data_IF_759563364750
#
_entry.id   IF_759563364750
#
_cell.length_a   1.000
_cell.length_b   1.000
_cell.length_c   1.000
_cell.angle_alpha   90.00
_cell.angle_beta   90.00
_cell.angle_gamma   90.00
#
_symmetry.space_group_name_H-M   'P 1'
#
loop_
_entity.id
_entity.type
_entity.pdbx_description
1 polymer ?
#
# COMPACT_ATOMS: atom_id res chain seq x y z
N UNK A 1 52.91 76.86 10.53
CA UNK A 1 52.45 76.73 9.03
C UNK A 1 51.81 75.41 8.97
N UNK A 2 50.22 75.34 8.30
CA UNK A 2 49.01 74.86 9.28
C UNK A 2 48.70 73.50 8.63
N UNK A 3 47.40 72.82 8.84
CA UNK A 3 46.36 72.80 9.98
C UNK A 3 46.26 71.53 10.20
N UNK A 4 45.76 71.43 11.30
CA UNK A 4 44.07 71.84 12.29
C UNK A 4 43.27 70.45 11.86
N UNK A 5 42.39 70.00 13.14
CA UNK A 5 41.80 70.51 14.73
C UNK A 5 41.21 69.88 14.91
N UNK A 6 40.77 69.11 16.26
CA UNK A 6 39.72 68.92 17.19
C UNK A 6 39.55 67.45 17.32
N UNK A 7 39.49 67.11 18.64
CA UNK A 7 39.26 65.90 19.26
C UNK A 7 37.32 65.72 19.13
N UNK A 8 37.15 64.42 19.33
CA UNK A 8 36.23 64.19 20.28
C UNK A 8 35.97 62.95 21.34
N UNK A 9 35.97 62.49 22.00
CA UNK A 9 35.06 60.95 22.97
C UNK A 9 34.12 60.33 22.12
N UNK A 10 33.52 58.85 22.51
CA UNK A 10 32.84 58.48 23.00
C UNK A 10 32.86 56.75 22.67
N UNK A 11 33.37 56.28 23.90
CA UNK A 11 32.24 55.37 24.77
C UNK A 11 31.79 54.11 24.30
N UNK A 12 31.52 53.76 25.29
CA UNK A 12 30.77 52.03 24.99
C UNK A 12 29.31 52.05 24.29
N UNK A 13 29.06 50.79 23.80
CA UNK A 13 27.51 50.18 23.86
C UNK A 13 27.87 48.70 23.94
N UNK A 14 27.49 47.61 24.60
CA UNK A 14 27.04 46.60 24.34
C UNK A 14 25.94 46.40 23.45
N UNK A 15 25.86 45.40 22.85
CA UNK A 15 24.72 44.58 23.41
C UNK A 15 24.31 43.91 21.40
N UNK A 16 24.23 42.40 22.44
CA UNK A 16 23.53 41.40 22.18
C UNK A 16 23.68 41.17 20.77
N UNK A 17 24.49 39.80 20.24
CA UNK A 17 24.23 39.31 18.90
C UNK A 17 23.63 38.11 19.35
N UNK A 18 22.47 37.79 18.51
CA UNK A 18 21.32 36.90 18.78
C UNK A 18 21.84 35.80 18.44
N UNK A 19 21.08 34.95 19.38
CA UNK A 19 21.24 33.49 19.12
C UNK A 19 20.10 32.67 18.45
N UNK A 20 20.43 32.59 16.89
CA UNK A 20 19.86 31.90 15.96
C UNK A 20 20.47 31.53 15.09
N UNK A 21 21.57 30.25 15.07
CA UNK A 21 21.82 28.91 14.76
C UNK A 21 21.15 27.61 15.27
N UNK A 22 19.85 27.92 15.01
CA UNK A 22 18.86 26.41 14.82
C UNK A 22 17.65 26.63 14.48
N UNK A 23 17.87 26.29 13.39
CA UNK A 23 16.40 26.13 12.43
C UNK A 23 16.56 26.01 11.09
N UNK A 24 17.25 25.27 10.73
CA UNK A 24 17.00 24.30 9.14
C UNK A 24 16.82 22.85 9.36
N UNK A 25 16.30 22.66 10.27
CA UNK A 25 15.20 21.29 10.67
C UNK A 25 14.22 21.33 9.53
N UNK A 26 14.29 20.85 8.42
CA UNK A 26 13.34 20.12 7.54
C UNK A 26 12.21 19.43 8.29
N UNK A 27 11.41 20.07 8.90
CA UNK A 27 10.14 19.16 9.48
C UNK A 27 10.00 18.10 8.19
N UNK A 28 10.21 17.22 8.14
CA UNK A 28 9.85 16.10 7.78
C UNK A 28 8.52 15.54 8.22
N UNK A 29 7.60 16.25 7.59
CA UNK A 29 6.06 15.77 8.67
C UNK A 29 6.07 14.49 8.02
N UNK A 30 5.79 13.82 9.73
CA UNK A 30 5.56 12.04 9.77
C UNK A 30 4.46 11.82 8.95
N UNK A 31 4.89 11.15 7.51
CA UNK A 31 3.29 10.57 6.96
C UNK A 31 3.05 9.33 7.48
N UNK A 32 2.10 9.34 8.41
CA UNK A 32 1.26 8.27 8.70
C UNK A 32 0.60 7.11 7.89
N UNK A 33 1.13 6.11 8.36
CA UNK A 33 0.98 4.57 7.36
C UNK A 33 -0.70 4.28 8.07
N UNK A 34 -1.83 4.62 7.66
CA UNK A 34 -3.03 3.98 8.31
C UNK A 34 -3.07 2.25 7.78
N UNK A 35 -2.82 1.11 8.93
CA UNK A 35 -3.42 -0.06 8.40
C UNK A 35 -4.77 -0.44 8.60
N UNK A 36 -5.46 0.05 7.26
CA UNK A 36 -7.00 -0.23 6.92
C UNK A 36 -7.98 -1.69 7.49
N UNK A 37 -7.20 -2.20 8.02
CA UNK A 37 -7.75 -3.38 8.64
C UNK A 37 -7.36 -4.00 10.22
N UNK A 38 -6.34 -2.85 10.92
CA UNK A 38 -6.19 -3.20 11.92
C UNK A 38 -6.16 -2.15 13.65
N UNK A 39 -6.24 -0.96 13.23
CA UNK A 39 -6.54 -0.01 13.95
C UNK A 39 -7.11 1.08 13.17
N UNK A 40 -7.67 2.04 13.91
CA UNK A 40 -8.16 3.79 13.40
C UNK A 40 -6.82 4.44 13.65
N UNK A 41 -5.54 4.15 14.34
CA UNK A 41 -4.86 5.01 14.69
C UNK A 41 -3.74 5.10 13.52
N UNK A 42 -2.76 6.08 13.19
CA UNK A 42 -2.19 6.07 12.18
C UNK A 42 -0.76 5.74 12.36
N UNK A 43 0.02 5.37 11.39
CA UNK A 43 1.35 5.00 11.90
C UNK A 43 2.52 5.90 12.20
N UNK A 44 2.90 7.08 13.20
CA UNK A 44 4.01 7.23 13.65
C UNK A 44 5.54 6.20 13.18
N UNK A 45 5.92 6.68 12.60
CA UNK A 45 7.81 5.70 12.22
C UNK A 45 7.72 4.85 11.83
N UNK A 46 8.16 4.73 10.58
CA UNK A 46 9.10 3.81 10.71
C UNK A 46 10.81 4.02 10.56
N UNK A 47 11.60 4.38 10.65
CA UNK A 47 12.86 4.81 11.24
C UNK A 47 13.70 3.16 10.80
N UNK A 48 14.38 3.07 9.84
CA UNK A 48 14.98 2.04 10.07
C UNK A 48 16.24 1.61 10.95
N UNK A 49 15.44 0.59 12.20
CA UNK A 49 16.52 0.19 12.75
C UNK A 49 17.55 -0.73 12.61
N UNK A 50 18.91 -0.31 12.60
CA UNK A 50 20.12 -1.45 12.17
C UNK A 50 19.48 -2.38 13.00
N UNK A 51 20.65 -3.70 13.30
CA UNK A 51 20.76 -4.83 14.17
C UNK A 51 21.09 -3.93 15.55
N UNK A 52 20.36 -3.45 16.46
CA UNK A 52 20.92 -3.68 17.52
C UNK A 52 21.36 -4.75 18.58
N UNK A 53 22.94 -4.67 18.59
CA UNK A 53 23.25 -5.56 19.69
C UNK A 53 23.13 -4.72 21.13
N UNK A 54 22.26 -5.97 21.55
CA UNK A 54 22.15 -5.64 23.03
C UNK A 54 21.18 -6.62 23.61
N UNK A 55 21.64 -7.35 24.32
CA UNK A 55 21.12 -8.29 25.45
C UNK A 55 20.39 -7.70 26.32
N UNK A 56 19.34 -8.18 25.98
CA UNK A 56 18.12 -8.37 26.88
C UNK A 56 17.44 -9.67 26.83
N UNK A 57 16.86 -10.72 27.59
CA UNK A 57 15.89 -11.85 27.40
C UNK A 57 14.64 -12.02 26.83
N UNK A 58 14.13 -10.58 26.22
CA UNK A 58 12.63 -10.22 25.38
C UNK A 58 13.11 -10.82 24.29
N UNK A 59 12.46 -12.02 23.75
CA UNK A 59 12.60 -12.20 22.17
C UNK A 59 12.06 -11.33 21.24
N UNK A 60 12.91 -10.72 20.36
CA UNK A 60 12.75 -9.59 19.95
C UNK A 60 11.53 -9.36 18.78
N UNK A 61 10.99 -10.20 18.38
CA UNK A 61 9.38 -10.60 18.04
C UNK A 61 8.61 -10.00 18.78
N UNK A 62 8.61 -10.45 20.08
CA UNK A 62 7.27 -9.71 20.65
C UNK A 62 7.53 -8.38 20.98
N UNK A 63 8.54 -7.60 21.03
CA UNK A 63 8.93 -5.91 21.46
C UNK A 63 8.40 -5.45 19.64
N UNK A 64 8.42 -5.98 18.57
CA UNK A 64 8.11 -5.51 17.27
C UNK A 64 6.63 -5.78 17.10
N UNK A 65 5.48 -7.15 17.83
CA UNK A 65 4.01 -6.76 17.72
C UNK A 65 3.61 -5.71 18.74
N UNK A 66 4.48 -4.97 19.67
CA UNK A 66 4.16 -3.63 20.79
C UNK A 66 4.25 -2.63 19.54
N UNK A 67 5.13 -2.66 18.80
CA UNK A 67 4.97 -1.23 18.00
C UNK A 67 3.81 -1.17 16.50
N UNK A 68 3.57 -2.38 16.19
CA UNK A 68 2.12 -1.95 15.57
C UNK A 68 1.02 -1.45 16.37
N UNK A 69 0.54 -0.99 15.88
CA UNK A 69 -1.33 -0.27 16.06
C UNK A 69 -1.53 -1.56 15.59
N UNK A 70 -2.00 -2.40 17.06
CA UNK A 70 -2.95 -3.52 16.94
C UNK A 70 -3.98 -3.05 17.78
N UNK A 71 -5.60 -4.10 17.80
CA UNK A 71 -6.35 -4.02 18.80
C UNK A 71 -5.57 -5.18 19.74
N UNK A 72 -6.08 -4.91 21.24
CA UNK A 72 -5.41 -6.24 21.76
C UNK A 72 -5.65 -7.43 21.41
N UNK A 73 -6.69 -8.09 20.69
CA UNK A 73 -6.94 -9.17 20.48
C UNK A 73 -5.77 -9.49 19.26
N UNK A 74 -5.71 -7.97 18.50
CA UNK A 74 -4.38 -8.53 17.19
C UNK A 74 -3.07 -8.91 17.48
N UNK A 75 -2.95 -7.94 18.91
CA UNK A 75 -1.55 -8.26 19.50
C UNK A 75 -1.39 -9.41 20.46
N UNK A 76 -2.31 -10.00 20.61
CA UNK A 76 -2.03 -11.42 21.30
C UNK A 76 -1.87 -12.81 20.34
N UNK A 77 -2.44 -12.23 19.32
CA UNK A 77 -2.52 -13.20 17.76
C UNK A 77 -0.70 -12.90 17.43
N UNK A 78 -0.76 -11.48 17.21
CA UNK A 78 1.20 -11.54 16.60
C UNK A 78 1.60 -12.24 17.50
N UNK A 79 1.82 -12.14 18.83
CA UNK A 79 2.92 -12.64 20.11
C UNK A 79 2.99 -14.38 19.90
N UNK A 80 1.84 -14.45 19.87
CA UNK A 80 1.41 -16.01 19.72
C UNK A 80 2.25 -17.02 18.16
N UNK A 81 2.35 -15.87 17.09
CA UNK A 81 2.59 -16.15 15.77
C UNK A 81 3.98 -15.52 15.57
N UNK A 82 5.72 -16.31 16.04
CA UNK A 82 6.66 -15.95 15.57
C UNK A 82 6.60 -15.41 13.53
N UNK A 83 7.05 -14.57 13.51
CA UNK A 83 7.53 -13.68 12.52
C UNK A 83 6.10 -12.96 11.85
N UNK A 84 5.37 -13.24 12.65
CA UNK A 84 3.95 -12.52 11.79
C UNK A 84 4.03 -10.42 11.71
N UNK A 85 4.75 -10.14 13.09
CA UNK A 85 5.14 -8.73 12.78
C UNK A 85 5.93 -8.51 11.39
N UNK A 86 6.90 -8.59 10.94
CA UNK A 86 7.11 -8.55 9.88
C UNK A 86 6.39 -8.91 8.62
N UNK A 87 6.03 -10.00 8.26
CA UNK A 87 4.99 -10.07 7.60
C UNK A 87 3.64 -8.78 7.49
N UNK A 88 3.14 -8.39 8.78
CA UNK A 88 2.30 -7.29 8.57
C UNK A 88 3.08 -6.70 7.92
N UNK A 89 4.20 -5.64 8.32
CA UNK A 89 5.03 -4.59 7.90
C UNK A 89 5.00 -4.60 5.97
N UNK A 90 5.50 -5.99 5.85
CA UNK A 90 5.37 -6.01 4.49
C UNK A 90 4.75 -5.97 3.87
N UNK A 91 3.29 -6.60 4.74
CA UNK A 91 1.74 -6.25 3.76
C UNK A 91 1.58 -5.10 3.65
N UNK A 92 1.62 -4.16 4.83
CA UNK A 92 1.54 -2.31 4.41
C UNK A 92 1.83 -1.87 3.44
N UNK A 93 3.70 -2.39 3.67
CA UNK A 93 4.43 -1.28 2.62
C UNK A 93 4.23 -2.07 1.40
N UNK A 94 3.51 -3.57 0.93
CA UNK A 94 2.80 -3.61 -0.14
C UNK A 94 1.50 -3.12 -1.09
N UNK A 95 0.64 -3.01 0.14
CA UNK A 95 -0.18 -1.88 -0.13
C UNK A 95 -0.24 -0.58 -0.56
N UNK A 96 0.42 -0.08 0.39
CA UNK A 96 0.67 1.81 0.30
C UNK A 96 1.82 1.29 -1.73
N UNK A 97 2.49 0.83 -2.02
CA UNK A 97 3.29 0.85 -2.86
C UNK A 97 2.37 0.78 -4.31
N UNK A 98 1.54 -0.45 -4.09
CA UNK A 98 0.38 -0.53 -5.34
C UNK A 98 -0.53 0.25 -5.12
N UNK A 99 -1.41 0.74 -3.87
CA UNK A 99 -2.37 1.68 -3.88
C UNK A 99 -1.90 3.02 -4.44
N UNK A 100 -1.01 3.68 -4.25
CA UNK A 100 0.05 4.67 -4.89
C UNK A 100 0.09 4.65 -6.70
N UNK A 101 0.79 3.47 -6.67
CA UNK A 101 0.79 3.20 -8.15
C UNK A 101 -0.23 2.87 -8.97
N UNK A 102 -1.64 2.56 -8.66
CA UNK A 102 -2.58 2.02 -9.09
C UNK A 102 -3.64 3.63 -9.55
N UNK A 103 -3.07 4.38 -8.39
CA UNK A 103 -4.05 5.67 -8.29
C UNK A 103 -3.10 6.90 -8.45
N UNK A 104 -1.95 6.94 -9.31
CA UNK A 104 -0.89 7.69 -9.34
C UNK A 104 -1.69 8.80 -10.20
N UNK A 105 -2.34 8.60 -11.44
CA UNK A 105 -2.86 9.76 -12.14
C UNK A 105 -4.62 9.86 -11.86
N UNK A 106 -4.70 9.50 -10.98
CA UNK A 106 -5.99 9.71 -10.21
C UNK A 106 -6.14 11.32 -9.62
N UNK A 107 -7.26 12.08 -9.62
CA UNK A 107 -6.54 13.09 -8.47
C UNK A 107 -6.38 12.92 -7.07
N UNK A 108 -6.92 11.52 -6.62
CA UNK A 108 -6.72 10.89 -5.26
C UNK A 108 -5.72 10.34 -5.42
N UNK A 109 -4.30 10.52 -4.96
CA UNK A 109 -3.29 9.31 -5.49
C UNK A 109 -2.98 8.04 -4.55
N UNK A 110 -3.71 7.88 -3.40
CA UNK A 110 -3.52 7.51 -2.32
C UNK A 110 -2.69 7.91 -1.41
N UNK A 111 -2.36 9.25 -1.36
CA UNK A 111 -1.09 10.25 -0.08
C UNK A 111 -1.62 9.28 1.34
N UNK A 112 -0.49 9.40 2.23
CA UNK A 112 -0.75 9.24 3.34
C UNK A 112 -1.51 10.45 3.83
N UNK A 113 -1.15 11.45 3.42
CA UNK A 113 -2.10 12.72 3.98
C UNK A 113 -3.41 12.37 4.20
N UNK A 114 -4.22 12.49 5.42
CA UNK A 114 -5.44 13.12 5.14
C UNK A 114 -6.32 11.61 5.06
N UNK A 115 -5.12 10.77 5.09
CA UNK A 115 -5.18 9.05 5.26
C UNK A 115 -6.78 9.08 6.14
N UNK A 116 -6.42 9.37 7.13
CA UNK A 116 -7.24 8.57 8.55
C UNK A 116 -8.60 9.45 8.40
N UNK A 117 -8.58 10.77 7.76
CA UNK A 117 -9.92 11.54 7.82
C UNK A 117 -10.97 10.64 6.48
N UNK A 118 -9.95 10.55 5.73
CA UNK A 118 -11.05 9.71 4.51
C UNK A 118 -11.57 8.22 5.10
N UNK A 119 -10.78 7.30 5.62
CA UNK A 119 -10.95 6.13 6.20
C UNK A 119 -12.36 5.79 6.81
N UNK A 120 -12.35 7.09 7.68
CA UNK A 120 -13.70 7.73 8.62
C UNK A 120 -14.86 7.39 7.23
N UNK A 121 -14.59 7.79 6.31
CA UNK A 121 -15.60 8.05 5.30
C UNK A 121 -15.86 6.90 4.68
N UNK A 122 -17.22 7.05 3.84
CA UNK A 122 -17.72 6.18 3.34
C UNK A 122 -17.18 5.92 1.74
N UNK A 123 -16.39 6.60 1.05
CA UNK A 123 -16.07 6.88 0.06
C UNK A 123 -15.14 5.52 -0.92
N UNK A 124 -15.28 5.76 -2.27
CA UNK A 124 -14.78 5.14 -3.34
C UNK A 124 -13.58 4.39 -3.22
N UNK A 125 -12.89 5.87 -2.72
CA UNK A 125 -11.44 5.37 -2.42
C UNK A 125 -11.41 4.49 -1.18
N UNK A 126 -12.10 4.83 -0.48
CA UNK A 126 -11.76 3.89 1.04
C UNK A 126 -12.65 2.60 0.39
N UNK A 127 -13.39 2.25 -0.20
CA UNK A 127 -13.77 1.00 -0.53
C UNK A 127 -12.15 0.53 -1.42
N UNK A 128 -11.45 0.82 -2.32
CA UNK A 128 -10.39 0.38 -2.91
C UNK A 128 -9.22 0.20 -1.87
N UNK A 129 -8.85 1.07 -0.84
CA UNK A 129 -7.85 0.93 0.57
C UNK A 129 -8.26 -0.18 1.29
N UNK A 130 -9.74 -0.81 1.67
CA UNK A 130 -10.03 -2.02 2.32
C UNK A 130 -9.51 -2.97 1.34
N UNK A 131 -10.20 -3.02 0.16
CA UNK A 131 -9.83 -4.24 -0.45
C UNK A 131 -8.28 -4.65 -1.06
N UNK A 132 -7.45 -3.64 -1.24
CA UNK A 132 -6.15 -3.50 -1.54
C UNK A 132 -5.43 -3.65 -0.53
N UNK A 133 -5.60 -3.30 0.99
CA UNK A 133 -4.96 -3.43 2.42
C UNK A 133 -5.25 -4.97 2.12
N UNK A 134 -6.48 -5.55 2.42
CA UNK A 134 -6.88 -7.44 2.54
C UNK A 134 -5.97 -7.79 1.52
N UNK A 135 -6.01 -7.71 0.59
CA UNK A 135 -5.51 -8.14 -0.39
C UNK A 135 -3.65 -8.46 -0.12
N UNK A 136 -3.32 -7.52 -0.06
CA UNK A 136 -1.81 -7.25 0.63
C UNK A 136 -1.06 -7.76 2.06
N UNK A 137 -2.11 -7.98 2.85
CA UNK A 137 -2.25 -9.32 4.09
C UNK A 137 -2.48 -10.20 3.91
N UNK A 138 -3.51 -11.20 2.73
CA UNK A 138 -4.07 -12.22 2.16
C UNK A 138 -2.16 -12.77 1.54
N UNK A 139 -1.45 -11.84 0.57
CA UNK A 139 -0.85 -12.16 -0.18
C UNK A 139 0.27 -12.47 0.81
N UNK A 140 0.84 -11.44 1.46
CA UNK A 140 2.30 -11.30 2.10
C UNK A 140 1.91 -12.70 3.61
N UNK A 141 1.20 -12.68 4.10
CA UNK A 141 0.56 -13.86 4.93
C UNK A 141 1.10 -15.46 4.43
N UNK A 142 0.39 -15.67 3.19
CA UNK A 142 1.07 -16.76 2.12
C UNK A 142 2.20 -16.99 1.76
N UNK A 143 2.63 -15.50 1.28
CA UNK A 143 4.54 -15.77 0.77
C UNK A 143 4.93 -15.60 2.24
N UNK A 144 4.93 -14.99 3.48
CA UNK A 144 5.58 -15.59 4.61
C UNK A 144 5.50 -17.19 4.83
N UNK A 145 4.53 -17.71 4.84
CA UNK A 145 4.40 -19.18 5.05
C UNK A 145 5.16 -20.07 4.41
N UNK A 146 5.08 -19.73 2.92
CA UNK A 146 6.06 -20.36 2.07
C UNK A 146 7.12 -19.96 2.24
N UNK A 147 7.29 -19.15 2.48
CA UNK A 147 8.59 -18.47 2.65
C UNK A 147 9.60 -19.09 4.29
N UNK A 148 8.90 -19.96 4.79
CA UNK A 148 9.64 -20.00 6.05
C UNK A 148 9.56 -18.79 7.32
N UNK A 149 9.24 -17.81 6.92
CA UNK A 149 9.19 -16.44 7.64
C UNK A 149 8.10 -16.31 8.82
N UNK A 150 7.32 -17.55 8.68
CA UNK A 150 6.10 -17.48 9.79
C UNK A 150 6.37 -18.71 10.25
N UNK A 151 6.54 -19.27 11.30
CA UNK A 151 7.27 -20.37 12.03
C UNK A 151 5.51 -21.55 11.81
N UNK A 152 4.46 -20.72 12.82
CA UNK A 152 3.52 -21.77 12.66
C UNK A 152 2.01 -21.87 11.68
N UNK A 153 2.70 -22.10 10.26
CA UNK A 153 2.28 -22.82 9.18
C UNK A 153 3.44 -22.89 8.20
N UNK A 154 2.36 -23.55 7.10
CA UNK A 154 3.28 -24.70 6.63
C UNK A 154 3.00 -24.22 5.16
N UNK A 155 3.51 -24.74 4.27
CA UNK A 155 3.27 -24.56 2.36
C UNK A 155 2.01 -25.19 2.47
N UNK A 156 1.59 -25.16 0.96
CA UNK A 156 0.27 -25.47 0.55
C UNK A 156 0.30 -27.18 0.09
N UNK A 157 -0.39 -27.92 1.40
CA UNK A 157 -0.63 -29.19 1.69
C UNK A 157 -1.90 -29.94 0.56
N UNK A 158 -2.49 -28.88 -0.17
CA UNK A 158 -3.64 -29.51 -1.47
C UNK A 158 -3.21 -30.49 -1.85
N UNK A 159 -4.50 -31.34 -1.75
CA UNK A 159 -4.42 -32.70 -2.42
C UNK A 159 -4.48 -32.58 -4.02
N UNK A 160 -3.72 -33.14 -4.09
CA UNK A 160 -3.42 -33.82 -6.47
C UNK A 160 -2.70 -32.90 -6.61
N UNK A 161 -1.23 -31.43 -5.22
CA UNK A 161 -0.06 -31.60 -6.11
C UNK A 161 0.93 -32.92 -6.74
N UNK A 162 1.49 -33.07 -7.83
CA UNK A 162 2.16 -33.76 -8.34
C UNK A 162 3.41 -33.96 -7.41
N UNK A 163 3.40 -32.74 -6.65
CA UNK A 163 5.04 -32.37 -5.91
C UNK A 163 5.13 -34.04 -5.08
N UNK A 164 3.84 -34.49 -4.48
CA UNK A 164 4.03 -35.51 -3.83
C UNK A 164 4.51 -36.71 -4.55
N UNK A 165 4.81 -36.76 -5.45
CA UNK A 165 5.16 -38.34 -6.65
C UNK A 165 6.46 -38.23 -7.15
N UNK A 166 6.88 -36.64 -7.13
CA UNK A 166 8.45 -36.55 -7.97
C UNK A 166 9.06 -36.69 -7.25
N UNK A 167 10.51 -37.38 -6.84
CA UNK A 167 11.61 -37.66 -5.77
C UNK A 167 12.05 -36.23 -5.39
N UNK A 168 12.33 -36.07 -4.29
CA UNK A 168 12.91 -35.17 -3.32
C UNK A 168 13.06 -33.83 -3.38
N UNK A 169 12.83 -33.38 -3.99
CA UNK A 169 12.70 -31.85 -4.20
C UNK A 169 11.56 -31.28 -3.72
N UNK A 170 11.11 -30.98 -2.23
CA UNK A 170 10.44 -30.43 -1.57
C UNK A 170 10.10 -28.45 -1.92
N UNK A 171 9.43 -28.24 -3.07
CA UNK A 171 8.97 -26.99 -3.72
C UNK A 171 8.07 -26.34 -2.57
N UNK A 172 7.73 -25.62 -1.79
CA UNK A 172 7.07 -24.99 -1.21
C UNK A 172 6.11 -23.62 -1.75
N UNK A 173 4.12 -24.16 -1.92
CA UNK A 173 3.20 -23.46 -2.51
C UNK A 173 2.73 -22.79 -1.34
N UNK A 174 2.55 -21.42 -1.94
CA UNK A 174 1.27 -20.04 -1.26
C UNK A 174 0.71 -21.02 -0.80
N UNK A 175 0.53 -20.76 0.97
CA UNK A 175 -0.41 -21.22 1.70
C UNK A 175 -1.80 -19.79 1.19
N UNK A 176 -2.78 -20.40 0.61
CA UNK A 176 -3.68 -18.86 0.58
C UNK A 176 -4.62 -19.32 1.36
N UNK A 177 -5.04 -21.06 1.77
CA UNK A 177 -5.94 -21.21 2.30
C UNK A 177 -5.61 -21.08 4.37
N UNK A 178 -4.68 -21.53 4.28
CA UNK A 178 -4.21 -20.67 5.81
C UNK A 178 -4.14 -19.46 5.79
N UNK A 179 -3.93 -18.38 5.34
CA UNK A 179 -3.65 -16.66 5.32
C UNK A 179 -4.68 -16.78 5.05
N UNK A 180 -5.75 -17.08 4.42
CA UNK A 180 -7.24 -16.48 4.21
C UNK A 180 -8.15 -16.20 5.63
N UNK A 181 -7.74 -17.72 6.11
CA UNK A 181 -8.30 -18.34 7.78
C UNK A 181 -7.94 -17.22 8.43
N UNK A 182 -6.47 -17.37 9.19
CA UNK A 182 -5.90 -16.60 9.70
C UNK A 182 -5.98 -15.20 9.07
N UNK A 183 -5.93 -14.71 8.26
CA UNK A 183 -6.71 -12.79 8.39
C UNK A 183 -8.13 -13.14 8.70
N UNK A 184 -9.04 -13.76 8.25
CA UNK A 184 -9.88 -13.38 8.70
C UNK A 184 -11.06 -13.99 10.22
N UNK A 185 -9.86 -14.52 10.99
CA UNK A 185 -9.90 -14.44 12.63
C UNK A 185 -9.04 -13.09 13.30
N UNK A 186 -7.75 -12.35 12.44
CA UNK A 186 -7.07 -11.62 13.05
C UNK A 186 -7.70 -10.66 12.72
N UNK A 187 -8.36 -10.23 11.72
CA UNK A 187 -9.12 -9.09 11.73
C UNK A 187 -10.90 -8.92 12.83
N UNK A 188 -10.96 -10.78 13.07
CA UNK A 188 -12.28 -10.33 14.11
C UNK A 188 -12.93 -9.81 13.44
N UNK A 189 -13.62 -10.38 12.70
CA UNK A 189 -14.91 -9.96 11.52
C UNK A 189 -16.32 -10.59 12.19
N UNK A 190 -16.54 -9.79 13.52
CA UNK A 190 -17.86 -9.50 13.86
C UNK A 190 -18.85 -9.75 13.12
N UNK A 191 -19.42 -11.53 12.66
CA UNK A 191 -20.88 -11.69 11.53
C UNK A 191 -21.60 -10.12 11.90
N UNK A 192 -22.33 -9.28 11.28
CA UNK A 192 -23.43 -8.56 11.23
C UNK A 192 -23.68 -7.87 12.31
N UNK A 193 -22.73 -6.80 12.29
CA UNK A 193 -23.41 -5.92 13.32
C UNK A 193 -24.93 -4.71 12.38
N UNK A 194 -25.88 -4.04 13.01
CA UNK A 194 -26.68 -3.29 12.28
C UNK A 194 -26.12 -2.32 11.66
N UNK A 195 -24.65 -1.90 11.65
CA UNK A 195 -23.87 -1.13 10.90
C UNK A 195 -23.75 -1.28 9.30
N UNK A 196 -24.27 -0.28 8.77
CA UNK A 196 -24.39 -0.55 7.24
C UNK A 196 -22.57 -0.41 6.72
N UNK A 197 -22.13 0.47 7.35
CA UNK A 197 -20.71 0.83 7.38
C UNK A 197 -19.68 -0.47 7.62
N UNK A 198 -19.74 -1.18 8.34
CA UNK A 198 -19.12 -2.30 8.89
C UNK A 198 -19.36 -3.81 7.99
N UNK A 199 -20.46 -3.41 7.10
CA UNK A 199 -20.94 -4.36 6.30
C UNK A 199 -20.34 -4.42 4.99
N UNK A 200 -20.78 -3.06 4.60
CA UNK A 200 -19.61 -1.89 3.00
C UNK A 200 -18.23 -2.38 3.64
N UNK A 201 -17.45 -2.13 4.55
CA UNK A 201 -15.80 -2.80 4.75
C UNK A 201 -15.74 -3.76 4.52
N UNK A 202 -16.64 -5.07 5.10
CA UNK A 202 -16.29 -6.32 5.42
C UNK A 202 -16.69 -6.96 3.70
N UNK A 203 -17.67 -6.30 3.23
CA UNK A 203 -17.55 -6.66 1.77
C UNK A 203 -16.39 -6.39 0.73
N UNK A 204 -15.98 -5.10 0.85
CA UNK A 204 -14.57 -5.14 0.09
C UNK A 204 -13.67 -5.21 0.67
N UNK A 205 -13.44 -6.16 2.05
CA UNK A 205 -12.19 -6.79 2.42
C UNK A 205 -12.43 -7.99 1.75
N UNK A 206 -13.85 -9.06 1.66
CA UNK A 206 -13.90 -9.77 1.15
C UNK A 206 -13.33 -10.21 -0.31
N UNK A 207 -13.85 -8.77 -1.23
CA UNK A 207 -13.61 -8.52 -2.83
C UNK A 207 -11.67 -9.12 -2.69
N UNK A 208 -11.39 -8.19 -2.05
CA UNK A 208 -9.43 -8.30 -2.13
C UNK A 208 -9.04 -9.35 -2.17
N UNK A 209 -9.52 -10.36 -1.34
CA UNK A 209 -8.88 -11.71 -1.03
C UNK A 209 -9.51 -12.21 -2.15
N UNK A 210 -10.21 -12.04 -2.43
CA UNK A 210 -10.74 -12.96 -3.68
C UNK A 210 -10.20 -12.93 -5.20
N UNK A 211 -9.97 -11.46 -4.73
CA UNK A 211 -9.00 -10.48 -5.74
C UNK A 211 -7.47 -11.58 -5.82
N UNK A 212 -6.82 -11.44 -5.01
CA UNK A 212 -5.98 -12.40 -4.43
C UNK A 212 -6.31 -13.96 -5.14
N UNK A 213 -7.14 -14.82 -4.44
CA UNK A 213 -7.40 -15.79 -4.86
C UNK A 213 -7.61 -16.15 -6.58
N UNK A 214 -8.28 -15.31 -7.10
CA UNK A 214 -7.83 -15.07 -8.35
C UNK A 214 -6.86 -15.49 -9.11
N UNK A 215 -6.17 -14.96 -8.94
CA UNK A 215 -4.24 -15.13 -9.13
C UNK A 215 -3.70 -16.19 -8.65
N UNK A 216 -4.42 -17.50 -8.06
CA UNK A 216 -3.30 -18.43 -7.36
C UNK A 216 -3.16 -19.37 -8.80
N UNK A 217 -2.02 -19.47 -9.19
CA UNK A 217 -1.81 -20.71 -10.36
C UNK A 217 -0.94 -21.85 -9.83
N UNK A 218 -1.50 -22.79 -10.28
CA UNK A 218 -0.16 -23.79 -10.33
C UNK A 218 0.82 -23.84 -11.52
N UNK A 219 2.07 -23.55 -10.47
CA UNK A 219 3.40 -23.42 -11.18
C UNK A 219 4.00 -25.26 -11.30
N UNK A 220 4.31 -25.23 -12.66
CA UNK A 220 5.42 -26.61 -12.67
C UNK A 220 6.73 -25.97 -13.19
N UNK A 221 8.04 -26.53 -12.59
CA UNK A 221 9.56 -26.62 -12.92
C UNK A 221 9.21 -28.11 -13.63
N UNK A 222 9.68 -28.25 -15.09
CA UNK A 222 10.84 -29.62 -16.02
C UNK A 222 11.96 -29.99 -15.33
N UNK A 223 12.40 -30.68 -15.00
CA UNK A 223 12.93 -31.69 -14.60
C UNK A 223 14.06 -32.87 -15.98
N UNK A 224 13.38 -33.14 -16.66
CA UNK A 224 13.59 -34.35 -17.96
C UNK A 224 14.70 -33.27 -18.46
N UNK A 225 15.40 -34.71 -19.32
CA UNK A 225 16.57 -34.76 -19.64
C UNK A 225 16.62 -33.39 -21.21
N UNK A 226 17.36 -32.70 -21.20
CA UNK A 226 17.60 -31.17 -22.29
C UNK A 226 16.40 -30.68 -22.35
N UNK A 227 15.67 -30.14 -20.90
CA UNK A 227 14.67 -29.40 -20.72
C UNK A 227 13.01 -30.18 -20.80
N UNK A 228 13.21 -31.68 -20.98
CA UNK A 228 12.00 -32.21 -21.54
C UNK A 228 11.10 -31.87 -20.02
N UNK A 229 9.05 -31.82 -20.14
CA UNK A 229 8.60 -32.07 -18.96
C UNK A 229 8.15 -33.68 -18.29
N UNK A 230 8.75 -34.58 -19.06
CA UNK A 230 8.71 -36.00 -18.53
C UNK A 230 8.13 -36.45 -17.00
N UNK A 231 9.63 -35.34 -16.28
CA UNK A 231 8.78 -35.49 -14.44
C UNK A 231 9.27 -33.98 -14.67
N UNK A 232 8.15 -33.77 -13.69
CA UNK A 232 7.88 -32.04 -13.64
C UNK A 232 7.51 -31.95 -11.90
N UNK A 233 7.72 -30.97 -11.29
CA UNK A 233 7.18 -30.59 -9.81
C UNK A 233 6.33 -29.65 -10.03
N UNK A 234 5.11 -29.95 -9.63
CA UNK A 234 4.14 -28.26 -9.88
C UNK A 234 3.83 -28.26 -8.13
N UNK A 235 3.68 -26.88 -7.69
CA UNK A 235 3.18 -26.37 -6.70
C UNK A 235 1.86 -25.01 -6.98
N UNK A 236 1.24 -24.68 -5.58
CA UNK A 236 0.84 -23.25 -5.72
C UNK A 236 1.22 -22.08 -6.04
N UNK A 237 1.27 -21.11 -6.73
CA UNK A 237 2.07 -19.77 -6.70
C UNK A 237 0.80 -18.83 -7.14
N UNK A 238 1.18 -17.43 -6.19
CA UNK A 238 0.72 -16.40 -6.19
C UNK A 238 0.82 -15.73 -7.68
N UNK A 239 0.40 -14.74 -8.46
CA UNK A 239 0.67 -13.96 -9.24
C UNK A 239 1.27 -12.85 -8.36
N UNK A 240 2.33 -11.93 -9.27
CA UNK A 240 2.91 -10.94 -8.80
C UNK A 240 1.49 -10.16 -8.32
N UNK A 241 1.92 -8.86 -7.02
CA UNK A 241 0.98 -8.12 -6.70
C UNK A 241 0.35 -7.60 -7.66
N UNK A 242 1.15 -6.97 -8.19
CA UNK A 242 0.46 -5.87 -9.60
C UNK A 242 -0.43 -6.29 -10.05
N UNK A 243 -0.82 -7.33 -10.80
CA UNK A 243 -1.95 -8.04 -11.32
C UNK A 243 -3.11 -7.99 -10.22
N UNK A 244 -2.88 -8.08 -9.38
CA UNK A 244 -4.31 -8.47 -8.38
C UNK A 244 -4.53 -6.58 -7.89
N UNK A 245 -3.50 -5.91 -8.12
CA UNK A 245 -3.63 -4.40 -7.81
C UNK A 245 -4.21 -3.88 -9.35
N UNK A 246 -3.87 -4.08 -10.32
CA UNK A 246 -4.51 -3.82 -11.71
C UNK A 246 -6.42 -4.48 -12.04
N UNK A 247 -6.36 -5.76 -10.85
CA UNK A 247 -7.80 -5.99 -11.00
C UNK A 247 -8.34 -5.49 -10.24
N UNK A 248 -8.17 -4.82 -9.00
CA UNK A 248 -8.87 -4.24 -8.10
C UNK A 248 -8.86 -2.70 -8.32
N UNK A 249 -7.66 -2.23 -9.05
CA UNK A 249 -8.06 -0.86 -9.87
C UNK A 249 -9.29 -1.07 -11.07
N UNK A 250 -9.44 -1.93 -11.65
CA UNK A 250 -10.63 -2.44 -12.82
C UNK A 250 -12.02 -2.38 -11.97
N UNK A 251 -12.04 -3.16 -10.44
CA UNK A 251 -13.01 -2.96 -9.68
C UNK A 251 -13.18 -1.25 -8.90
N UNK A 252 -12.65 -0.54 -8.75
CA UNK A 252 -12.41 0.65 -8.34
C UNK A 252 -13.37 1.34 -9.49
N UNK A 253 -12.81 1.33 -10.30
CA UNK A 253 -13.63 2.34 -11.27
C UNK A 253 -14.72 2.11 -11.98
N UNK A 254 -15.49 0.54 -11.62
CA UNK A 254 -17.09 0.52 -11.78
C UNK A 254 -17.40 -0.08 -10.04
N UNK A 255 -16.95 0.74 -9.41
CA UNK A 255 -17.38 0.81 -8.22
C UNK A 255 -18.98 1.52 -7.65
N UNK A 256 -19.59 0.06 -7.11
CA UNK A 256 -21.53 0.61 -7.21
C UNK A 256 -21.68 1.51 -5.75
N UNK A 257 -22.16 2.29 -5.49
CA UNK A 257 -22.86 3.28 -4.94
C UNK A 257 -23.81 2.33 -4.29
N UNK A 258 -24.43 1.86 -2.69
CA UNK A 258 -24.86 1.54 -2.24
C UNK A 258 -25.39 2.34 -1.53
N UNK A 259 -26.71 1.61 -1.15
CA UNK A 259 -27.49 2.30 0.42
C UNK A 259 -28.03 1.29 1.04
N UNK A 260 -27.85 2.18 2.75
CA UNK A 260 -28.35 1.64 3.94
C UNK A 260 -30.08 0.89 3.36
N UNK A 261 -30.62 0.04 3.47
CA UNK A 261 -31.81 -0.53 3.91
C UNK A 261 -32.24 -1.26 5.10
N UNK A 262 -32.93 -0.56 5.79
CA UNK A 262 -33.28 -0.82 7.11
C UNK A 262 -34.69 -1.38 6.53
N UNK A 263 -35.01 -2.78 7.08
CA UNK A 263 -36.46 -3.50 6.95
C UNK A 263 -36.82 -3.71 8.32
N UNK A 264 -37.94 -2.21 8.30
CA UNK A 264 -38.29 -2.39 9.68
C UNK A 264 -39.71 -3.32 10.07
N UNK A 265 -39.96 -3.85 8.81
CA UNK A 265 -41.31 -4.72 9.09
C UNK A 265 -41.25 -6.14 9.57
N UNK A 266 -39.63 -6.95 9.70
CA UNK A 266 -39.20 -8.03 9.76
C UNK A 266 -38.27 -7.61 11.50
N UNK A 267 -38.05 -7.63 12.18
CA UNK A 267 -36.91 -7.78 13.46
C UNK A 267 -36.02 -8.46 12.68
N UNK A 268 -34.71 -8.02 11.59
CA UNK A 268 -34.13 -9.09 10.69
C UNK A 268 -32.90 -8.02 9.91
N UNK A 269 -32.03 -8.82 10.15
CA UNK A 269 -30.66 -8.53 9.76
C UNK A 269 -30.52 -7.37 8.40
N UNK A 270 -29.92 -6.67 8.56
CA UNK A 270 -29.75 -5.52 7.73
C UNK A 270 -29.14 -6.23 6.09
N UNK A 271 -29.75 -6.46 4.88
CA UNK A 271 -28.96 -6.85 3.91
C UNK A 271 -28.53 -5.96 3.17
N UNK A 272 -27.28 -5.85 2.55
CA UNK A 272 -26.81 -4.84 1.57
C UNK A 272 -27.81 -4.48 0.28
N UNK A 273 -28.57 -3.42 0.17
CA UNK A 273 -29.87 -3.74 -0.32
C UNK A 273 -29.52 -3.27 -2.00
N UNK A 274 -29.64 -3.51 -2.74
CA UNK A 274 -30.08 -3.44 -4.27
C UNK A 274 -29.32 -2.19 -4.66
N UNK A 275 -28.12 -2.54 -5.77
CA UNK A 275 -27.67 -1.75 -6.47
C UNK A 275 -28.79 -0.68 -6.22
N UNK A 276 -28.15 0.99 -6.60
CA UNK A 276 -28.90 1.97 -7.53
C UNK A 276 -28.69 1.77 -8.51
N UNK A 277 -28.15 0.72 -9.33
CA UNK A 277 -27.91 0.67 -10.90
C UNK A 277 -28.69 -0.86 -11.37
N UNK A 278 -29.90 -1.12 -10.36
CA UNK A 278 -30.63 -2.09 -10.50
C UNK A 278 -30.12 -3.50 -10.98
N UNK A 279 -28.77 -4.01 -11.02
CA UNK A 279 -27.90 -5.03 -10.89
C UNK A 279 -27.57 -5.39 -9.66
N UNK A 280 -27.08 -7.11 -9.66
CA UNK A 280 -27.33 -7.95 -8.10
C UNK A 280 -25.66 -7.25 -8.17
N UNK A 281 -25.23 -7.04 -6.66
CA UNK A 281 -24.28 -7.11 -5.79
C UNK A 281 -23.29 -7.79 -6.30
N UNK A 282 -22.21 -8.13 -7.38
CA UNK A 282 -21.49 -9.39 -6.96
C UNK A 282 -20.30 -9.47 -5.65
N UNK A 283 -20.18 -10.22 -5.23
CA UNK A 283 -18.87 -10.53 -4.05
C UNK A 283 -17.66 -10.39 -4.39
N UNK A 284 -17.41 -9.81 -5.68
CA UNK A 284 -15.71 -9.39 -6.42
C UNK A 284 -15.99 -7.72 -6.72
N UNK A 285 -17.02 -6.76 -6.60
CA UNK A 285 -17.41 -5.66 -6.99
C UNK A 285 -16.77 -5.05 -5.47
N UNK A 286 -16.41 -3.44 -5.81
CA UNK A 286 -16.18 -2.61 -4.64
C UNK A 286 -17.26 -1.99 -4.83
N UNK A 287 -17.82 -1.35 -3.09
CA UNK A 287 -19.15 -0.87 -2.87
C UNK A 287 -18.77 0.32 -2.29
N UNK A 288 -19.41 1.41 -2.20
CA UNK A 288 -19.37 3.11 -1.50
C UNK A 288 -20.71 2.80 -1.00
N UNK A 289 -20.87 3.81 0.17
CA UNK A 289 -22.08 4.53 0.44
C UNK A 289 -22.23 6.32 0.11
N UNK A 290 -20.87 6.78 0.22
CA UNK A 290 -20.54 8.24 0.16
C UNK A 290 -20.10 8.82 -1.26
N UNK A 291 -20.87 9.46 -1.91
CA UNK A 291 -19.93 10.56 -3.07
C UNK A 291 -18.66 10.80 -2.46
N UNK A 292 -17.20 10.73 -3.12
CA UNK A 292 -16.42 10.93 -2.63
C UNK A 292 -15.92 12.41 -3.22
N UNK A 293 -15.61 13.61 -2.42
CA UNK A 293 -15.86 14.95 -2.27
C UNK A 293 -14.28 15.21 -3.65
N UNK A 294 -14.26 17.03 -3.67
CA UNK A 294 -13.39 17.36 -4.78
C UNK A 294 -11.97 17.05 -4.18
N UNK A 295 -10.99 15.93 -4.82
CA UNK A 295 -9.85 16.10 -4.38
C UNK A 295 -8.80 17.43 -5.18
N UNK A 296 -9.57 18.29 -6.36
CA UNK A 296 -8.78 19.39 -6.86
C UNK A 296 -7.87 20.28 -5.63
N UNK A 297 -8.68 20.57 -4.79
CA UNK A 297 -7.74 21.41 -3.60
C UNK A 297 -7.83 20.74 -2.47
N UNK A 298 -6.43 21.29 -1.42
CA UNK A 298 -6.21 20.85 -0.44
C UNK A 298 -7.37 20.35 0.43
N UNK A 299 -7.47 19.24 0.94
CA UNK A 299 -8.40 19.29 2.42
C UNK A 299 -8.45 18.62 3.05
N UNK A 300 -9.11 18.57 4.04
CA UNK A 300 -8.65 17.43 5.15
C UNK A 300 -8.29 15.94 4.75
N UNK A 301 -8.84 15.64 3.88
CA UNK A 301 -8.55 14.35 2.92
C UNK A 301 -7.57 13.79 1.88
N UNK A 302 -7.05 15.34 1.52
CA UNK A 302 -6.26 15.44 0.33
C UNK A 302 -5.13 16.33 0.00
N UNK A 303 -4.14 16.30 -0.75
CA UNK A 303 -3.50 17.62 -0.34
C UNK A 303 -3.86 18.31 -1.75
N UNK A 304 -4.48 17.68 -2.22
CA UNK A 304 -4.98 18.43 -3.78
C UNK A 304 -4.09 17.85 -4.96
N UNK A 305 -4.52 18.72 -5.92
CA UNK A 305 -3.65 18.33 -7.52
C UNK A 305 -2.57 19.17 -7.73
N UNK A 306 -2.22 20.30 -7.18
CA UNK A 306 -1.20 21.92 -7.42
C UNK A 306 0.02 20.87 -6.97
N UNK A 307 0.54 21.00 -8.28
CA UNK A 307 2.26 20.92 -8.15
C UNK A 307 2.18 19.48 -8.55
N UNK A 308 1.32 18.48 -9.43
CA UNK A 308 1.35 17.45 -9.45
C UNK A 308 1.88 17.19 -10.89
N UNK A 309 2.89 15.73 -11.41
CA UNK A 309 3.43 15.74 -12.57
C UNK A 309 2.01 14.78 -13.43
N UNK A 310 1.87 15.56 -14.78
CA UNK A 310 0.81 15.01 -15.07
C UNK A 310 1.34 14.43 -16.97
N UNK A 311 0.28 13.79 -17.89
CA UNK A 311 0.53 13.40 -18.95
C UNK A 311 -0.13 14.25 -20.17
N UNK A 312 0.50 15.36 -21.12
CA UNK A 312 -0.55 16.59 -21.68
C UNK A 312 -1.77 15.81 -22.40
N UNK A 313 -1.18 15.02 -23.09
CA UNK A 313 -2.33 14.29 -24.03
C UNK A 313 -2.98 13.30 -23.31
N UNK A 314 -3.22 12.65 -21.83
CA UNK A 314 -3.53 11.77 -21.31
C UNK A 314 -4.34 12.14 -19.97
N UNK A 315 -3.83 13.10 -19.03
CA UNK A 315 -4.36 13.03 -17.73
C UNK A 315 -4.23 14.46 -17.21
N UNK A 316 -3.58 15.43 -17.74
CA UNK A 316 -3.39 16.63 -17.90
C UNK A 316 -4.67 17.56 -17.31
N UNK A 317 -5.66 17.33 -18.50
CA UNK A 317 -7.01 17.55 -18.04
C UNK A 317 -7.77 17.05 -17.01
N UNK A 318 -7.88 15.90 -16.40
CA UNK A 318 -8.72 15.28 -15.53
C UNK A 318 -8.02 15.85 -14.35
N UNK A 319 -6.65 15.81 -14.06
CA UNK A 319 -5.51 16.29 -12.84
C UNK A 319 -5.76 17.06 -12.78
N UNK A 320 -5.50 18.46 -13.76
CA UNK A 320 -5.80 19.69 -12.99
C UNK A 320 -6.49 20.32 -12.81
N UNK A 321 -8.12 19.98 -13.31
CA UNK A 321 -9.40 20.40 -12.77
C UNK A 321 -9.58 21.82 -13.17
N UNK A 322 -9.54 21.92 -14.56
CA UNK A 322 -9.46 23.07 -15.57
C UNK A 322 -8.02 23.77 -15.16
N UNK A 323 -7.80 23.98 -14.37
CA UNK A 323 -6.33 25.39 -13.55
C UNK A 323 -5.38 25.24 -14.53
N UNK A 324 -5.33 24.45 -15.54
CA UNK A 324 -3.92 24.52 -16.91
C UNK A 324 -2.98 23.86 -15.72
N UNK A 325 -1.91 23.76 -16.88
CA UNK A 325 -0.46 23.04 -16.11
C UNK A 325 1.07 24.13 -16.75
N UNK A 326 1.44 23.77 -15.96
CA UNK A 326 3.06 24.18 -15.97
C UNK A 326 4.11 23.54 -17.48
N UNK A 327 4.84 23.76 -18.28
CA UNK A 327 5.93 23.00 -19.10
C UNK A 327 7.30 23.48 -18.44
N UNK A 328 7.83 22.23 -18.58
CA UNK A 328 8.81 22.20 -18.42
C UNK A 328 10.08 21.94 -18.89
N UNK A 329 10.95 22.25 -20.18
CA UNK A 329 11.87 21.27 -20.73
C UNK A 329 13.13 21.07 -19.79
N UNK A 330 13.01 19.63 -20.17
CA UNK A 330 14.54 19.50 -19.17
C UNK A 330 15.69 18.06 -20.04
N UNK A 331 16.84 18.29 -20.09
CA UNK A 331 17.52 17.90 -20.92
C UNK A 331 17.66 16.14 -20.04
N UNK A 332 17.38 15.36 -20.40
CA UNK A 332 17.50 13.84 -19.65
C UNK A 332 18.38 13.04 -20.17
N UNK A 333 19.33 12.59 -19.73
CA UNK A 333 20.28 11.58 -19.82
C UNK A 333 19.65 10.27 -19.23
N UNK A 334 20.03 9.59 -20.04
CA UNK A 334 19.54 7.95 -20.18
C UNK A 334 20.34 6.63 -21.06
N UNK A 335 20.11 5.37 -20.63
CA UNK A 335 21.22 5.34 -21.39
C UNK A 335 20.71 4.52 -22.45
N UNK A 336 21.22 4.37 -24.00
CA UNK A 336 21.07 4.43 -24.96
C UNK A 336 21.89 3.15 -25.74
N UNK A 337 21.71 2.60 -26.76
CA UNK A 337 22.50 1.87 -27.73
C UNK A 337 23.35 0.95 -26.85
N UNK A 338 22.61 0.02 -25.76
CA UNK A 338 23.04 -0.76 -25.44
C UNK A 338 23.50 -1.81 -26.22
N UNK A 339 24.56 -2.74 -26.08
CA UNK A 339 25.80 -3.95 -26.41
C UNK A 339 25.58 -4.69 -24.89
N UNK A 340 25.40 -6.24 -25.12
CA UNK A 340 25.44 -7.55 -24.29
C UNK A 340 26.83 -7.70 -24.82
N UNK A 341 27.67 -7.92 -24.47
CA UNK A 341 29.40 -8.45 -24.36
C UNK A 341 29.16 -10.06 -23.66
N UNK A 342 29.42 -10.99 -24.48
CA UNK A 342 29.28 -11.99 -24.06
C UNK A 342 30.51 -12.48 -23.00
N UNK A 343 30.14 -12.95 -21.56
CA UNK A 343 31.28 -12.46 -20.92
C UNK A 343 31.14 -11.60 -19.79
N UNK A 344 29.70 -11.20 -19.30
CA UNK A 344 28.75 -10.96 -18.71
C UNK A 344 29.02 -9.36 -18.61
N UNK A 345 28.86 -8.05 -19.20
CA UNK A 345 28.18 -7.05 -18.97
C UNK A 345 27.54 -6.31 -19.72
N UNK A 346 27.01 -5.41 -19.51
CA UNK A 346 26.44 -4.39 -20.95
C UNK A 346 26.70 -3.25 -20.79
N UNK A 347 27.21 -2.49 -21.93
CA UNK A 347 28.25 -1.51 -21.87
C UNK A 347 27.03 -0.91 -22.77
N UNK A 348 26.77 0.52 -22.17
CA UNK A 348 25.66 1.48 -23.05
C UNK A 348 26.43 2.83 -23.05
N UNK A 349 25.70 3.28 -24.07
CA UNK A 349 26.26 5.20 -24.51
C UNK A 349 25.20 5.89 -23.49
N UNK A 350 25.26 6.99 -23.22
CA UNK A 350 24.86 7.94 -22.09
C UNK A 350 24.19 8.74 -23.69
N UNK A 351 23.18 9.19 -23.68
CA UNK A 351 22.05 9.57 -24.62
C UNK A 351 21.69 10.80 -23.88
N UNK A 352 21.32 12.24 -24.65
CA UNK A 352 20.66 13.01 -24.20
C UNK A 352 19.44 13.33 -25.17
N UNK A 353 18.15 13.48 -24.10
CA UNK A 353 16.72 13.49 -25.09
C UNK A 353 16.28 15.25 -24.63
N UNK A 354 16.01 16.04 -24.70
CA UNK A 354 14.79 17.13 -24.19
C UNK A 354 13.31 16.62 -23.90
N UNK A 355 13.37 16.26 -22.64
CA UNK A 355 11.76 15.86 -21.96
C UNK A 355 11.27 16.93 -21.62
N UNK A 356 9.92 17.38 -22.15
CA UNK A 356 9.29 18.11 -21.39
C UNK A 356 8.20 17.35 -20.27
N UNK A 357 8.31 17.78 -19.30
CA UNK A 357 7.51 17.81 -17.51
C UNK A 357 6.43 18.52 -17.67
N UNK A 358 5.12 18.49 -17.45
CA UNK A 358 3.95 18.84 -16.98
C UNK A 358 3.30 19.20 -15.79
N UNK A 359 3.33 19.69 -15.15
CA UNK A 359 3.24 19.89 -13.88
C UNK A 359 1.79 21.01 -13.32
N UNK A 360 1.01 20.55 -12.90
CA UNK A 360 -0.32 21.00 -12.65
C UNK A 360 -0.45 22.00 -11.96
N UNK A 361 -1.04 23.41 -12.68
CA UNK A 361 -1.25 24.97 -11.73
C UNK A 361 -1.91 24.69 -10.37
N UNK A 362 -1.32 25.82 -9.51
CA UNK A 362 -2.12 26.11 -8.10
C UNK A 362 -3.56 26.68 -8.50
#
# INVERSE_FOLDING_TARGET
MPAGFHLSLAALCLHLLPITILLSITILLPADAYFGLTSKESLSHYTSLSPATGSTHSRPHLKQCDLLPLTRRQRRLCRKEPGLAEALKEAVRLGIVECQFQLRSERWNCSLQGRGSLLKRGFKETAFLYAVSAAALTHSLAKACSGGKMERCTCDDSPGLESQRAWQWGVCGDNLRHSTRFLQNFLGQKKGGRDTRARVDLHNTHAGIKAVKSGLKTTCKCHGVSGSCAVRTCWKQLSPFHETGALLKAKYDNAVKVLGATNEAVGGHESLAHSLVGRAIRSTDLVYLEDSPSFCRASRFSPGTAGRVCSKETTCDSLCCGRGYNTQSRMVTFSCHCQVHWCCHVECQKCVQQQDTYTCKQ
#
